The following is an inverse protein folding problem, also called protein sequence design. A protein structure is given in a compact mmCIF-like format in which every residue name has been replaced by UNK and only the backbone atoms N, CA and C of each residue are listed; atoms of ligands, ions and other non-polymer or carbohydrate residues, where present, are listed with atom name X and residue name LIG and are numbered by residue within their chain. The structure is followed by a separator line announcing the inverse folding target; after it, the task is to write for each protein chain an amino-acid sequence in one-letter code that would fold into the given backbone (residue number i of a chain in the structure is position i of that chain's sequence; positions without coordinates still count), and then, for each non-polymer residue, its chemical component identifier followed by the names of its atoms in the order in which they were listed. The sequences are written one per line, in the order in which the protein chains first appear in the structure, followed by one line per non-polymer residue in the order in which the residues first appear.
data_IF_797472701885
#
_entry.id   IF_797472701885
#
_cell.length_a   1.000
_cell.length_b   1.000
_cell.length_c   1.000
_cell.angle_alpha   90.00
_cell.angle_beta   90.00
_cell.angle_gamma   90.00
#
_symmetry.space_group_name_H-M   'P 1'
#
loop_
_entity.id
_entity.type
_entity.pdbx_description
1 polymer ?
#
# COMPACT_ATOMS: atom_id res chain seq x y z
N UNK A 1 7.18 -32.68 10.52
CA UNK A 1 6.81 -32.38 9.57
C UNK A 1 6.14 -31.30 9.51
N UNK A 2 5.83 -30.33 10.13
CA UNK A 2 4.91 -29.09 10.10
C UNK A 2 6.29 -28.38 10.19
N UNK A 3 6.85 -28.28 10.29
CA UNK A 3 8.27 -27.30 10.60
C UNK A 3 8.99 -27.47 8.84
N UNK A 4 9.08 -28.78 8.89
CA UNK A 4 9.73 -29.41 7.24
C UNK A 4 9.05 -28.38 5.99
N UNK A 5 7.78 -28.91 6.21
CA UNK A 5 6.71 -28.04 5.09
C UNK A 5 6.48 -26.50 5.24
N UNK A 6 6.59 -25.76 6.19
CA UNK A 6 7.30 -24.24 6.11
C UNK A 6 8.17 -24.31 5.88
N UNK A 7 9.08 -24.66 6.11
CA UNK A 7 10.34 -24.14 5.48
C UNK A 7 10.38 -24.55 4.03
N UNK A 8 9.54 -24.84 3.13
CA UNK A 8 9.70 -25.45 1.92
C UNK A 8 8.16 -24.38 1.00
N UNK A 9 7.54 -23.70 1.95
CA UNK A 9 6.69 -22.95 1.66
C UNK A 9 7.21 -21.57 1.00
N UNK A 10 6.86 -20.78 0.09
CA UNK A 10 7.36 -19.74 -0.83
C UNK A 10 8.87 -19.55 -0.95
N UNK A 11 9.38 -20.61 -0.70
CA UNK A 11 10.70 -21.01 -0.97
C UNK A 11 10.91 -21.50 -2.71
N UNK A 12 12.02 -21.65 -3.49
CA UNK A 12 12.73 -22.03 -4.27
C UNK A 12 12.32 -23.93 -4.72
N UNK A 13 11.86 -24.36 -3.41
CA UNK A 13 12.21 -25.60 -3.00
C UNK A 13 10.52 -26.15 -3.63
N UNK A 14 9.28 -25.09 -2.96
CA UNK A 14 8.32 -25.02 -3.25
C UNK A 14 7.95 -25.30 -4.84
N UNK A 15 7.26 -27.02 -5.35
CA UNK A 15 7.76 -27.08 -6.83
C UNK A 15 5.99 -26.92 -7.42
N UNK A 16 4.96 -26.42 -6.25
CA UNK A 16 4.24 -26.30 -6.70
C UNK A 16 3.28 -24.94 -6.82
N UNK A 17 3.69 -24.48 -5.65
CA UNK A 17 3.63 -22.50 -5.83
C UNK A 17 4.78 -21.94 -6.33
N UNK A 18 4.34 -20.73 -7.18
CA UNK A 18 5.00 -20.12 -7.68
C UNK A 18 5.58 -19.29 -6.59
N UNK A 19 7.20 -19.43 -6.45
CA UNK A 19 8.28 -18.42 -5.33
C UNK A 19 8.15 -16.84 -5.85
N UNK A 20 8.61 -16.64 -7.19
CA UNK A 20 8.29 -15.32 -7.60
C UNK A 20 6.99 -14.60 -6.99
N UNK A 21 6.08 -15.06 -7.63
CA UNK A 21 4.92 -14.50 -7.40
C UNK A 21 3.99 -14.11 -5.85
N UNK A 22 5.14 -15.57 -4.85
CA UNK A 22 4.42 -15.00 -3.60
C UNK A 22 5.37 -14.25 -2.79
N UNK A 23 6.74 -14.28 -3.34
CA UNK A 23 7.82 -13.29 -2.96
C UNK A 23 7.56 -11.72 -3.23
N UNK A 24 7.22 -11.49 -4.59
CA UNK A 24 7.58 -10.53 -5.57
C UNK A 24 5.95 -9.35 -5.78
N UNK A 25 5.06 -10.31 -5.63
CA UNK A 25 3.97 -10.70 -6.05
C UNK A 25 3.31 -10.29 -7.49
N UNK A 26 4.30 -10.56 -8.61
CA UNK A 26 4.28 -10.56 -9.48
C UNK A 26 5.03 -11.88 -10.54
N UNK A 27 4.79 -12.32 -11.41
CA UNK A 27 5.89 -13.22 -12.43
C UNK A 27 5.49 -12.95 -13.74
N UNK A 28 6.53 -13.48 -14.24
CA UNK A 28 6.73 -13.19 -15.82
C UNK A 28 6.35 -13.93 -16.88
N UNK A 29 5.54 -15.04 -16.45
CA UNK A 29 4.83 -15.85 -16.93
C UNK A 29 3.22 -15.41 -16.62
N UNK A 30 2.88 -14.83 -15.89
CA UNK A 30 1.40 -13.85 -15.73
C UNK A 30 0.67 -15.37 -15.53
N UNK A 31 -0.50 -15.43 -15.56
CA UNK A 31 -0.97 -16.96 -15.69
C UNK A 31 -1.03 -18.14 -16.94
N UNK A 32 0.26 -17.94 -17.74
CA UNK A 32 0.41 -18.81 -18.51
C UNK A 32 2.24 -19.70 -17.60
N UNK A 33 1.86 -19.21 -15.99
CA UNK A 33 2.70 -19.92 -15.13
C UNK A 33 2.63 -21.36 -14.92
N UNK A 34 3.53 -22.43 -14.72
CA UNK A 34 3.13 -23.67 -14.80
C UNK A 34 3.12 -23.98 -13.36
N UNK A 35 3.39 -22.56 -12.39
CA UNK A 35 3.45 -22.62 -10.70
C UNK A 35 2.32 -22.05 -10.58
N UNK A 36 1.50 -22.63 -9.43
CA UNK A 36 0.17 -21.56 -8.66
C UNK A 36 0.74 -20.50 -8.38
N UNK A 37 -0.40 -19.58 -8.72
CA UNK A 37 -0.24 -18.27 -8.08
C UNK A 37 -1.74 -18.06 -7.16
N UNK A 38 -1.22 -18.23 -5.69
CA UNK A 38 -2.30 -18.26 -4.71
C UNK A 38 -2.45 -16.64 -4.34
N UNK A 39 -3.60 -15.74 -4.72
CA UNK A 39 -3.61 -14.65 -4.53
C UNK A 39 -4.80 -14.59 -3.04
N UNK A 40 -4.25 -13.94 -2.15
CA UNK A 40 -4.72 -13.66 -1.17
C UNK A 40 -5.99 -13.09 -0.90
N UNK A 41 -7.23 -13.71 0.17
CA UNK A 41 -8.27 -12.95 -0.15
C UNK A 41 -8.10 -11.55 0.96
N UNK A 42 -7.38 -11.60 1.92
CA UNK A 42 -6.66 -10.68 2.97
C UNK A 42 -5.24 -10.29 2.99
N UNK A 43 -4.38 -9.07 3.07
CA UNK A 43 -3.40 -9.05 2.65
C UNK A 43 -3.30 -7.37 3.53
N UNK A 44 -2.24 -7.12 4.34
CA UNK A 44 -1.92 -5.53 4.45
C UNK A 44 -1.11 -4.89 3.06
N UNK A 45 -0.63 -5.45 2.45
CA UNK A 45 -0.11 -5.20 0.92
C UNK A 45 -1.08 -5.32 -0.08
N UNK A 46 -1.17 -3.99 -0.97
CA UNK A 46 -1.49 -4.09 -2.35
C UNK A 46 -1.17 -3.83 -3.04
N UNK A 47 -1.13 -4.12 -4.60
CA UNK A 47 0.00 -3.70 -5.98
C UNK A 47 -1.46 -3.05 -6.54
N UNK A 48 -0.60 -1.55 -7.51
CA UNK A 48 -1.51 -1.29 -8.31
C UNK A 48 -0.72 -1.76 -9.93
N UNK A 49 -1.03 -2.25 -10.67
CA UNK A 49 -0.62 -2.51 -11.63
C UNK A 49 -0.01 -1.73 -12.80
N UNK A 50 1.63 -1.53 -13.27
CA UNK A 50 1.97 -0.64 -14.19
C UNK A 50 1.04 1.03 -14.04
N UNK A 51 0.85 1.15 -12.99
CA UNK A 51 0.37 2.66 -12.57
C UNK A 51 2.01 3.72 -12.96
N UNK A 52 3.10 3.43 -12.86
CA UNK A 52 3.87 4.56 -12.64
C UNK A 52 4.32 4.52 -14.03
N UNK A 53 4.89 5.95 -14.60
CA UNK A 53 5.10 5.76 -16.38
C UNK A 53 6.23 6.83 -15.73
N UNK A 54 7.29 6.30 -16.29
CA UNK A 54 9.06 6.59 -15.82
C UNK A 54 8.79 8.17 -17.49
N UNK A 55 9.11 9.19 -17.38
CA UNK A 55 9.23 9.89 -18.27
C UNK A 55 10.94 9.65 -19.10
N UNK A 56 11.83 8.68 -18.22
CA UNK A 56 13.17 8.45 -18.94
C UNK A 56 12.69 7.53 -20.11
N UNK A 57 11.56 6.82 -20.34
CA UNK A 57 11.31 5.87 -21.62
C UNK A 57 10.75 6.49 -22.54
N UNK A 58 10.28 7.29 -22.52
CA UNK A 58 9.59 8.41 -23.62
C UNK A 58 10.51 8.96 -24.50
N UNK A 59 10.62 8.63 -25.41
CA UNK A 59 11.75 9.44 -26.44
C UNK A 59 11.55 10.75 -26.62
N UNK A 60 10.22 11.45 -26.39
CA UNK A 60 10.18 12.51 -27.10
C UNK A 60 10.06 13.58 -25.96
N UNK A 61 10.21 12.99 -24.50
CA UNK A 61 10.89 14.05 -23.49
C UNK A 61 12.18 13.63 -23.07
N UNK A 62 13.07 14.97 -22.96
CA UNK A 62 14.44 15.27 -22.87
C UNK A 62 14.19 16.02 -21.27
N UNK A 63 14.22 15.24 -20.42
CA UNK A 63 14.61 15.81 -18.92
C UNK A 63 15.82 15.48 -18.67
N UNK A 64 16.28 16.58 -17.59
CA UNK A 64 17.37 16.42 -16.80
C UNK A 64 17.06 15.23 -15.75
N UNK A 65 18.07 14.70 -15.62
CA UNK A 65 17.95 14.40 -13.92
C UNK A 65 17.05 14.96 -12.85
N UNK A 66 17.27 16.06 -12.57
CA UNK A 66 16.81 16.71 -11.23
C UNK A 66 15.34 16.73 -11.72
N UNK A 67 14.47 17.25 -13.10
CA UNK A 67 13.86 17.10 -13.11
C UNK A 67 12.91 15.82 -13.52
N UNK A 68 13.42 14.66 -13.56
CA UNK A 68 13.03 13.32 -13.67
C UNK A 68 13.18 12.81 -12.13
N UNK A 69 13.60 13.74 -11.20
CA UNK A 69 13.55 13.37 -9.95
C UNK A 69 12.39 14.19 -9.52
N UNK A 70 12.23 15.53 -9.41
CA UNK A 70 11.01 16.54 -9.20
C UNK A 70 9.49 15.84 -9.53
N UNK A 71 9.67 15.36 -11.16
CA UNK A 71 8.40 14.41 -11.26
C UNK A 71 8.32 13.19 -10.73
N UNK A 72 9.50 12.43 -10.62
CA UNK A 72 9.00 10.86 -9.49
C UNK A 72 8.28 11.73 -8.35
N UNK A 73 9.19 12.60 -7.70
CA UNK A 73 8.58 13.34 -6.19
C UNK A 73 7.03 13.69 -6.15
N UNK A 74 6.27 14.03 -7.29
CA UNK A 74 5.52 14.90 -7.32
C UNK A 74 4.19 13.49 -7.72
N UNK A 75 4.54 12.50 -8.73
CA UNK A 75 3.78 11.53 -8.57
C UNK A 75 4.22 10.85 -7.41
N UNK A 76 5.30 10.42 -6.53
CA UNK A 76 5.39 9.73 -4.94
C UNK A 76 4.33 10.26 -4.20
N UNK A 77 4.20 11.39 -4.06
CA UNK A 77 3.63 12.51 -3.29
C UNK A 77 1.75 12.43 -3.18
N UNK A 78 1.51 12.32 -4.55
CA UNK A 78 0.16 12.48 -5.27
C UNK A 78 -0.60 10.78 -4.87
N UNK A 79 -0.02 9.98 -5.02
CA UNK A 79 -0.07 8.49 -4.75
C UNK A 79 0.13 8.03 -2.91
N UNK A 80 0.69 8.48 -2.32
CA UNK A 80 1.13 8.71 -1.28
C UNK A 80 0.24 8.99 -0.49
N UNK A 81 -0.63 10.42 -0.56
CA UNK A 81 -1.48 10.83 0.10
C UNK A 81 -2.76 10.56 -0.47
N UNK A 82 -3.07 9.95 -1.47
CA UNK A 82 -4.45 9.41 -1.60
C UNK A 82 -4.43 7.90 -1.15
N UNK A 83 -3.29 6.78 -1.19
CA UNK A 83 -3.38 6.13 -0.38
C UNK A 83 -3.54 5.81 1.11
N UNK A 84 -2.87 7.09 2.17
CA UNK A 84 -3.15 7.20 3.33
C UNK A 84 -4.20 7.34 3.35
N UNK A 85 -5.42 7.81 2.91
CA UNK A 85 -6.94 8.27 2.87
C UNK A 85 -7.59 6.73 3.41
N UNK A 86 -7.00 5.56 3.08
CA UNK A 86 -7.64 4.16 2.85
C UNK A 86 -6.95 4.02 4.61
N UNK A 87 -5.52 4.10 4.99
CA UNK A 87 -5.10 3.65 6.42
C UNK A 87 -4.22 4.11 6.52
N UNK A 88 -3.00 4.09 7.80
CA UNK A 88 -1.67 4.06 8.23
C UNK A 88 -0.93 3.31 7.06
N UNK A 89 -0.21 4.08 5.93
CA UNK A 89 1.55 3.24 5.39
C UNK A 89 2.46 3.27 6.10
N UNK A 90 2.12 2.00 6.13
CA UNK A 90 3.83 1.30 6.53
C UNK A 90 4.55 1.65 5.48
N UNK A 91 4.52 1.00 4.44
CA UNK A 91 6.08 1.22 3.20
C UNK A 91 5.03 1.24 2.29
N UNK A 92 5.67 2.39 0.99
CA UNK A 92 5.47 2.58 0.01
C UNK A 92 6.48 2.06 -1.51
N UNK A 93 6.11 1.33 -2.07
CA UNK A 93 7.34 1.27 -3.22
C UNK A 93 6.72 1.51 -4.75
N UNK A 94 7.64 2.08 -5.40
CA UNK A 94 7.51 1.77 -6.86
C UNK A 94 8.44 1.20 -7.55
N UNK A 95 8.31 0.32 -8.47
CA UNK A 95 9.54 -0.38 -9.39
C UNK A 95 9.60 0.25 -10.89
N UNK A 96 10.92 0.82 -11.03
CA UNK A 96 11.79 1.13 -11.86
C UNK A 96 11.80 0.04 -12.88
N UNK A 97 11.45 -1.34 -12.87
CA UNK A 97 11.73 -2.14 -13.52
C UNK A 97 11.25 -2.00 -15.28
N UNK A 98 11.90 -2.61 -16.33
CA UNK A 98 11.67 -2.47 -17.87
C UNK A 98 10.71 -3.54 -18.29
N UNK A 99 10.60 -4.61 -17.35
CA UNK A 99 9.91 -5.71 -17.30
C UNK A 99 8.30 -5.73 -17.72
N UNK A 100 7.72 -6.46 -18.77
CA UNK A 100 6.36 -5.78 -18.25
C UNK A 100 5.61 -6.34 -17.32
N UNK A 101 6.46 -7.62 -16.44
CA UNK A 101 5.48 -8.16 -15.04
C UNK A 101 5.53 -6.89 -14.01
N UNK A 102 6.46 -6.16 -14.05
CA UNK A 102 7.30 -5.53 -12.54
C UNK A 102 6.78 -3.69 -13.12
N UNK A 103 7.22 -3.57 -14.56
CA UNK A 103 7.51 -1.99 -14.68
C UNK A 103 6.30 -1.22 -14.24
N UNK A 104 6.29 -0.11 -13.74
CA UNK A 104 5.71 0.79 -13.39
C UNK A 104 5.03 0.07 -11.48
N UNK A 105 5.33 -0.86 -11.50
CA UNK A 105 3.99 -1.31 -9.75
C UNK A 105 4.49 -0.17 -9.14
N UNK A 106 3.56 -0.02 -8.57
CA UNK A 106 3.08 0.04 -6.77
C UNK A 106 2.55 -0.30 -5.79
N UNK A 107 3.54 -0.23 -5.03
CA UNK A 107 3.14 -1.86 -3.92
C UNK A 107 3.30 -1.03 -2.08
N UNK A 108 1.74 -0.70 -1.81
CA UNK A 108 1.73 -0.18 -0.79
C UNK A 108 1.33 -1.13 0.27
N UNK A 109 2.23 -1.47 1.22
CA UNK A 109 1.69 -2.18 2.18
C UNK A 109 1.08 -1.44 3.73
N UNK A 110 0.41 -1.27 4.18
CA UNK A 110 -0.57 -0.70 5.23
C UNK A 110 -0.35 -1.76 6.69
N UNK A 111 -0.88 -1.01 7.68
CA UNK A 111 -0.77 -1.21 9.45
C UNK A 111 -2.13 -2.40 9.42
N UNK A 112 -2.86 -2.22 8.43
CA UNK A 112 -3.95 -2.82 8.79
C UNK A 112 -4.64 -3.52 7.87
N UNK A 113 -5.33 -4.84 7.60
CA UNK A 113 -5.47 -5.72 5.95
C UNK A 113 -6.88 -4.96 5.64
N UNK A 114 -7.59 -4.61 6.89
CA UNK A 114 -9.09 -3.41 6.14
C UNK A 114 -8.67 -2.40 5.17
N UNK A 115 -7.54 -1.68 5.50
CA UNK A 115 -7.50 -0.57 4.91
C UNK A 115 -6.59 -0.96 3.37
N UNK A 116 -5.71 -1.88 3.02
CA UNK A 116 -5.52 -2.54 1.70
C UNK A 116 -6.66 -2.96 1.21
N UNK A 117 -7.74 -4.04 1.57
CA UNK A 117 -9.40 -4.02 1.05
C UNK A 117 -9.86 -3.25 0.26
N UNK A 118 -10.08 -2.30 1.78
CA UNK A 118 -11.04 -0.91 1.35
C UNK A 118 -10.22 -0.36 -0.15
N UNK A 119 -9.21 0.16 0.05
CA UNK A 119 -7.92 0.73 -1.14
C UNK A 119 -8.35 -0.31 -2.87
N UNK A 120 -8.49 -1.29 -2.51
CA UNK A 120 -8.68 -2.55 -3.47
C UNK A 120 -9.81 -2.00 -4.28
N UNK A 121 -10.59 -2.02 -3.59
CA UNK A 121 -12.28 -1.73 -4.21
C UNK A 121 -12.59 -0.31 -4.36
N UNK A 122 -12.18 0.65 -4.15
CA UNK A 122 -12.02 2.07 -4.32
C UNK A 122 -11.03 2.02 -5.76
N UNK A 123 -9.98 1.82 -5.57
CA UNK A 123 -9.05 2.22 -6.81
C UNK A 123 -9.28 1.59 -7.92
N UNK A 124 -10.00 0.51 -8.25
CA UNK A 124 -10.39 0.14 -9.47
C UNK A 124 -11.67 0.75 -10.16
N UNK A 125 -11.92 1.44 -9.27
CA UNK A 125 -13.13 2.03 -10.05
C UNK A 125 -12.57 3.94 -10.24
N UNK A 126 -11.48 3.96 -11.01
CA UNK A 126 -10.91 4.83 -10.94
C UNK A 126 -9.62 4.67 -11.67
N UNK A 127 -9.28 6.41 -12.00
CA UNK A 127 -8.85 6.76 -13.36
C UNK A 127 -7.47 7.75 -12.80
N UNK A 128 -6.16 7.55 -13.26
CA UNK A 128 -4.86 8.18 -13.13
C UNK A 128 -4.30 8.10 -14.25
N UNK A 129 -4.51 9.64 -14.95
CA UNK A 129 -3.53 10.14 -15.91
C UNK A 129 -4.52 10.16 -16.79
N UNK A 130 -5.65 9.48 -17.06
CA UNK A 130 -6.48 9.35 -18.16
C UNK A 130 -6.36 8.04 -18.55
N UNK A 131 -5.87 6.84 -17.61
CA UNK A 131 -5.92 5.40 -17.37
C UNK A 131 -6.53 4.66 -16.48
N UNK A 132 -6.95 3.78 -16.64
CA UNK A 132 -7.69 3.07 -15.44
C UNK A 132 -6.62 2.31 -14.43
N UNK A 133 -7.03 2.41 -13.43
CA UNK A 133 -6.34 1.89 -12.44
C UNK A 133 -6.36 0.31 -11.88
N UNK A 134 -5.27 -0.59 -11.68
CA UNK A 134 -5.65 -1.74 -11.72
C UNK A 134 -5.28 -2.36 -10.36
N UNK A 135 -5.71 -2.26 -9.18
CA UNK A 135 -5.42 -2.55 -8.08
C UNK A 135 -6.01 -4.10 -7.26
N UNK A 136 -4.42 -4.79 -7.12
CA UNK A 136 -4.92 -5.85 -6.48
C UNK A 136 -4.38 -6.52 -5.01
N UNK A 137 -5.04 -7.50 -4.30
CA UNK A 137 -4.11 -7.30 -3.10
C UNK A 137 -3.21 -8.22 -3.48
N UNK A 138 -1.22 -7.55 -2.89
CA UNK A 138 -0.99 -8.51 -3.11
C UNK A 138 -0.19 -9.49 -1.59
N UNK A 139 0.75 -10.53 -2.40
CA UNK A 139 0.42 -11.89 -1.51
C UNK A 139 2.30 -11.60 -0.27
N UNK A 140 2.94 -10.18 -0.86
CA UNK A 140 4.09 -9.52 -0.45
C UNK A 140 3.98 -9.18 0.91
N UNK A 141 4.96 -9.45 1.99
CA UNK A 141 5.04 -9.17 3.14
C UNK A 141 6.22 -8.60 3.64
N UNK A 142 7.35 -9.16 2.95
CA UNK A 142 8.86 -8.17 3.22
C UNK A 142 9.58 -7.80 2.09
N UNK A 143 9.28 -6.63 1.74
CA UNK A 143 9.93 -5.60 0.76
C UNK A 143 11.54 -6.11 0.19
N UNK A 144 12.09 -6.77 1.31
CA UNK A 144 13.66 -6.36 1.78
C UNK A 144 14.49 -8.52 0.35
N UNK A 145 13.19 -9.07 0.91
CA UNK A 145 13.23 -9.87 0.03
C UNK A 145 12.39 -10.20 -1.48
N UNK A 146 12.16 -9.39 -1.70
CA UNK A 146 11.91 -8.59 -3.06
C UNK A 146 12.57 -7.94 -4.53
N UNK A 147 13.38 -6.95 -2.95
CA UNK A 147 14.18 -5.97 -4.01
C UNK A 147 15.77 -6.98 -4.52
N UNK A 148 16.23 -5.87 -5.69
CA UNK A 148 17.00 -6.49 -6.14
C UNK A 148 18.31 -6.23 -5.57
N UNK A 149 19.32 -6.74 -4.99
CA UNK A 149 19.98 -6.71 -4.48
C UNK A 149 21.42 -5.79 -4.93
N UNK A 150 21.21 -6.28 -6.44
CA UNK A 150 22.44 -5.63 -7.45
C UNK A 150 22.08 -4.55 -7.63
N UNK A 151 20.44 -4.20 -7.79
CA UNK A 151 19.86 -2.69 -8.16
C UNK A 151 20.32 -1.66 -7.58
N UNK A 152 20.20 -2.08 -5.60
CA UNK A 152 20.74 -0.72 -4.76
C UNK A 152 21.89 -0.99 -4.62
N UNK A 153 23.07 -1.51 -5.73
CA UNK A 153 24.33 -1.08 -5.74
C UNK A 153 24.57 -0.59 -7.47
N UNK A 154 23.60 -0.86 -8.03
CA UNK A 154 23.90 -0.39 -9.38
C UNK A 154 24.80 -1.09 -10.31
N UNK A 155 24.57 -2.58 -9.82
CA UNK A 155 24.87 -3.38 -11.07
C UNK A 155 24.04 -4.14 -11.80
N UNK A 156 23.10 -4.08 -11.32
CA UNK A 156 22.11 -5.17 -12.37
C UNK A 156 22.04 -4.83 -13.31
N UNK A 157 22.89 -5.67 -14.19
CA UNK A 157 22.81 -5.85 -15.92
C UNK A 157 21.57 -6.86 -16.58
N UNK A 158 20.31 -7.24 -16.07
CA UNK A 158 19.59 -8.08 -16.19
C UNK A 158 18.63 -7.19 -16.93
N UNK A 159 18.61 -6.13 -16.99
CA UNK A 159 17.66 -5.21 -17.77
C UNK A 159 16.07 -5.65 -17.32
N UNK A 160 15.22 -6.05 -18.44
CA UNK A 160 13.70 -6.39 -18.97
C UNK A 160 13.73 -7.59 -17.58
N UNK A 161 14.96 -8.91 -17.63
CA UNK A 161 14.72 -10.26 -17.57
C UNK A 161 15.24 -10.27 -15.74
N UNK A 162 15.09 -9.05 -15.50
CA UNK A 162 15.32 -9.45 -13.60
C UNK A 162 13.77 -9.24 -13.09
N UNK A 163 14.21 -10.30 -12.18
CA UNK A 163 12.45 -10.94 -11.52
C UNK A 163 12.33 -10.27 -10.36
N UNK A 164 13.18 -9.72 -9.81
CA UNK A 164 13.19 -8.96 -8.49
C UNK A 164 13.10 -6.96 -8.18
N UNK A 165 12.36 -7.00 -7.93
CA UNK A 165 11.84 -5.48 -8.06
C UNK A 165 13.21 -4.31 -8.29
N UNK A 166 12.83 -3.09 -8.89
CA UNK A 166 14.07 -2.24 -8.93
C UNK A 166 13.15 -0.61 -8.09
N UNK A 167 13.79 -0.41 -7.49
CA UNK A 167 13.37 0.65 -6.91
C UNK A 167 13.31 1.94 -7.09
N UNK A 168 12.77 2.89 -7.75
CA UNK A 168 12.75 4.43 -7.27
C UNK A 168 12.33 4.90 -6.40
N UNK A 169 13.41 5.26 -5.31
CA UNK A 169 13.35 5.99 -4.53
C UNK A 169 12.54 7.85 -4.71
N UNK A 170 12.22 8.37 -4.35
CA UNK A 170 11.74 9.23 -3.60
C UNK A 170 12.97 10.10 -3.18
N UNK A 171 12.74 11.85 -3.32
CA UNK A 171 13.73 12.47 -2.52
C UNK A 171 13.61 12.17 -0.46
N UNK A 172 14.89 11.69 0.09
CA UNK A 172 14.97 12.04 1.18
C UNK A 172 13.97 12.62 2.33
N UNK A 173 13.85 13.77 1.46
CA UNK A 173 13.28 15.18 2.56
C UNK A 173 11.61 14.82 2.38
N UNK A 174 11.03 14.55 0.82
CA UNK A 174 9.74 14.38 0.80
C UNK A 174 9.23 12.95 1.90
N UNK A 175 10.42 12.14 1.29
CA UNK A 175 9.78 10.78 2.16
C UNK A 175 9.52 10.97 3.73
N UNK A 176 10.33 11.71 4.25
CA UNK A 176 10.21 12.40 5.75
C UNK A 176 9.35 13.02 6.05
N UNK A 177 8.91 14.08 5.10
CA UNK A 177 7.57 15.27 5.59
C UNK A 177 6.30 13.94 5.41
N UNK A 178 6.38 13.10 4.49
CA UNK A 178 5.28 12.84 4.29
C UNK A 178 4.94 11.45 5.65
N UNK A 179 5.70 10.80 6.06
CA UNK A 179 5.67 10.13 6.98
C UNK A 179 5.57 10.46 7.87
N UNK A 180 6.44 11.75 8.23
CA UNK A 180 6.01 12.63 9.62
C UNK A 180 4.55 13.41 9.43
N UNK A 181 4.14 13.85 8.11
CA UNK A 181 2.75 14.13 8.17
C UNK A 181 1.60 12.93 8.41
N UNK A 182 1.75 11.79 8.24
CA UNK A 182 0.81 10.94 8.02
C UNK A 182 0.76 10.53 9.89
N UNK A 183 1.95 10.75 10.63
CA UNK A 183 2.01 10.07 12.25
C UNK A 183 1.03 11.58 12.65
N UNK A 184 1.56 12.52 12.15
CA UNK A 184 0.58 13.81 12.96
C UNK A 184 -0.72 13.51 12.68
N UNK A 185 -1.52 13.18 11.55
CA UNK A 185 -2.71 13.15 10.83
C UNK A 185 -3.35 12.01 11.81
N UNK A 186 -2.78 10.88 11.63
CA UNK A 186 -3.32 9.77 12.63
C UNK A 186 -3.41 9.94 14.14
N UNK A 187 -2.36 10.48 14.62
CA UNK A 187 -2.27 11.32 16.19
C UNK A 187 -3.59 12.35 16.41
N UNK A 188 -3.97 13.23 15.33
CA UNK A 188 -5.17 13.85 15.78
C UNK A 188 -6.52 13.11 15.12
N UNK A 189 -6.45 12.78 14.71
CA UNK A 189 -7.72 11.97 14.37
C UNK A 189 -8.13 10.49 15.96
N UNK A 190 -7.29 10.36 16.34
CA UNK A 190 -7.05 9.30 17.50
C UNK A 190 -7.53 10.24 18.53
N UNK A 191 -6.74 11.36 18.89
CA UNK A 191 -7.02 12.16 19.53
C UNK A 191 -9.28 13.07 19.75
N UNK A 192 -9.22 13.16 17.94
CA UNK A 192 -10.78 13.42 17.92
C UNK A 192 -11.75 12.40 18.28
N UNK A 193 -11.76 11.11 18.00
CA UNK A 193 -11.56 9.72 18.31
C UNK A 193 -12.09 9.69 19.62
N UNK A 194 -11.27 10.00 20.87
CA UNK A 194 -11.33 9.99 22.18
C UNK A 194 -12.22 11.16 22.71
N UNK A 195 -12.14 12.17 22.31
CA UNK A 195 -12.87 13.18 22.51
C UNK A 195 -14.69 13.02 22.31
N UNK A 196 -14.39 11.77 20.96
CA UNK A 196 -15.83 11.97 20.81
C UNK A 196 -16.75 11.25 21.40
N UNK A 197 -15.48 10.13 21.99
CA UNK A 197 -15.89 8.86 22.67
C UNK A 197 -16.81 8.96 24.12
N UNK A 198 -15.77 10.29 24.70
CA UNK A 198 -15.61 10.88 26.36
C UNK A 198 -17.00 11.76 25.87
N UNK A 199 -17.28 12.68 24.93
CA UNK A 199 -18.84 13.22 24.67
C UNK A 199 -19.71 11.84 25.08
N UNK A 200 -20.13 11.02 23.94
CA UNK A 200 -21.07 10.21 24.27
C UNK A 200 -21.28 9.38 25.25
N UNK A 201 -20.25 9.35 26.05
CA UNK A 201 -20.32 8.64 27.72
C UNK A 201 -20.89 9.43 28.57
N UNK A 202 -20.37 10.80 28.60
CA UNK A 202 -20.94 11.55 29.29
C UNK A 202 -22.50 12.33 28.86
N UNK A 203 -22.75 12.01 27.85
CA UNK A 203 -23.89 12.02 27.37
C UNK A 203 -25.05 11.18 27.70
N UNK A 204 -24.23 9.71 27.86
CA UNK A 204 -25.10 8.51 28.15
C UNK A 204 -25.28 8.63 29.84
N UNK A 205 -24.07 9.44 30.31
CA UNK A 205 -24.06 9.11 32.03
C UNK A 205 -25.80 10.38 32.47
N UNK A 206 -25.54 11.57 31.43
CA UNK A 206 -27.16 12.85 31.82
C UNK A 206 -28.18 11.94 31.15
N UNK A 207 -28.13 10.81 31.00
CA UNK A 207 -29.70 10.25 30.50
C UNK A 207 -30.67 10.52 31.45
N UNK A 208 -30.28 9.69 31.86
CA UNK A 208 -31.25 8.71 33.30
C UNK A 208 -31.58 9.70 34.48
N UNK A 209 -30.24 10.86 34.47
CA UNK A 209 -30.72 11.91 35.43
C UNK A 209 -31.75 13.43 34.55
N UNK A 210 -31.75 12.69 33.49
CA UNK A 210 -32.57 13.62 32.64
C UNK A 210 -34.12 13.10 32.94
N UNK A 211 -34.42 11.83 33.05
CA UNK A 211 -35.22 11.38 33.22
C UNK A 211 -35.95 11.49 34.78
N UNK A 212 -35.11 11.15 35.35
CA UNK A 212 -35.70 11.35 36.96
C UNK A 212 -36.17 12.96 36.81
N UNK A 213 -35.22 13.76 36.14
CA UNK A 213 -35.70 15.35 36.75
C UNK A 213 -37.08 15.57 35.80
N UNK A 214 -37.78 14.95 34.79
CA UNK A 214 -38.27 14.91 34.50
C UNK A 214 -40.11 14.33 34.76
N UNK A 215 -39.21 13.03 35.24
CA UNK A 215 -40.29 12.57 36.15
C UNK A 215 -41.25 12.97 37.76
N UNK A 216 -39.92 13.94 38.45
CA UNK A 216 -39.72 14.15 39.66
C UNK A 216 -41.08 15.97 39.28
N UNK A 217 -40.56 16.19 37.74
CA UNK A 217 -41.23 17.25 37.54
C UNK A 217 -42.75 16.92 37.37
N UNK A 218 -43.11 15.82 36.37
CA UNK A 218 -44.31 15.53 36.24
C UNK A 218 -45.26 15.25 37.70
N UNK A 219 -44.57 14.55 38.62
CA UNK A 219 -45.58 14.66 40.41
C UNK A 219 -45.56 15.57 40.86
N UNK A 220 -44.81 17.23 40.86
CA UNK A 220 -44.93 17.96 41.13
C UNK A 220 -46.70 18.72 41.00
N UNK A 221 -46.56 18.32 39.77
CA UNK A 221 -48.01 18.95 39.00
C UNK A 221 -49.47 17.81 39.14
N UNK A 222 -49.20 16.84 39.63
CA UNK A 222 -50.60 15.86 39.93
C UNK A 222 -50.62 15.96 41.78
#
# INVERSE_FOLDING_TARGET
MAEYLASIYGTEKDKVNCSFYFKIGACRHGDRCSRKHVKPTFSQTLLIANMYKNPAHDPNFHLTENQLQEDFDLFYEDVFMELAKFGEIEEMVVCDNVGDHLVGNVYCQYRLEESAGNAVESLNNRFYAGRPLYAELSPVTDFREACCRQHEIAECNRGGFCNFMHLKHPSRQLRRELYEGQRLDVRERRRREEEERRMRREEEERRPKRIEAMDDAYDRFT
#
